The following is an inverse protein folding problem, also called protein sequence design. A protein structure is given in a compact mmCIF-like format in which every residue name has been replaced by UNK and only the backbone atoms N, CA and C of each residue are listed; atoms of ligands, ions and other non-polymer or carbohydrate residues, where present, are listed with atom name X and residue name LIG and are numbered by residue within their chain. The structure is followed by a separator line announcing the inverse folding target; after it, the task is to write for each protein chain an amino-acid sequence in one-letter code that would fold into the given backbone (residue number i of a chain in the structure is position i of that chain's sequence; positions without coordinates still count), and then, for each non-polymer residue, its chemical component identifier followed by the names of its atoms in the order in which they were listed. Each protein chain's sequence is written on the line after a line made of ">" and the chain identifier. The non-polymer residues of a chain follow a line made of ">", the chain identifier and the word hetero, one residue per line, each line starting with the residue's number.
data_IF_309075576021
#
_entry.id   IF_309075576021
#
_cell.length_a   1.000
_cell.length_b   1.000
_cell.length_c   1.000
_cell.angle_alpha   90.00
_cell.angle_beta   90.00
_cell.angle_gamma   90.00
#
_symmetry.space_group_name_H-M   'P 1'
#
loop_
_entity.id
_entity.type
_entity.pdbx_description
1 polymer ?
#
# COMPACT_ATOMS: atom_id res chain seq x y z
N UNK A 1 -23.71 29.45 -0.57
CA UNK A 1 -22.92 28.53 0.87
C UNK A 1 -21.52 27.67 0.01
N UNK A 2 -20.72 28.21 0.18
CA UNK A 2 -19.29 27.92 -0.42
C UNK A 2 -18.67 27.09 0.92
N UNK A 3 -19.04 27.40 2.00
CA UNK A 3 -18.85 26.78 3.51
C UNK A 3 -19.04 25.63 3.64
N UNK A 4 -20.36 25.13 3.05
CA UNK A 4 -20.67 23.53 3.27
C UNK A 4 -19.78 22.72 2.16
N UNK A 5 -19.31 23.21 0.93
CA UNK A 5 -18.64 22.59 -0.07
C UNK A 5 -17.65 22.04 0.51
N UNK A 6 -16.59 23.16 0.60
CA UNK A 6 -15.47 22.80 1.70
C UNK A 6 -15.38 21.98 2.49
N UNK A 7 -16.26 21.74 3.78
CA UNK A 7 -16.36 20.62 4.38
C UNK A 7 -16.69 19.58 4.29
N UNK A 8 -17.48 19.29 3.15
CA UNK A 8 -18.25 18.30 2.50
C UNK A 8 -16.79 17.30 1.81
N UNK A 9 -15.92 18.20 1.09
CA UNK A 9 -14.96 17.57 0.11
C UNK A 9 -13.46 17.41 1.45
N UNK A 10 -13.66 17.97 2.22
CA UNK A 10 -12.45 18.08 3.06
C UNK A 10 -12.40 16.45 4.11
N UNK A 11 -13.70 16.00 4.28
CA UNK A 11 -14.49 15.30 5.54
C UNK A 11 -14.86 13.96 4.32
N UNK A 12 -14.77 13.91 3.05
CA UNK A 12 -14.52 12.47 2.39
C UNK A 12 -13.27 11.78 2.08
N UNK A 13 -13.48 10.77 3.01
CA UNK A 13 -12.88 9.52 3.22
C UNK A 13 -13.24 8.53 2.25
N UNK A 14 -12.05 8.10 1.59
CA UNK A 14 -12.88 6.86 -0.05
C UNK A 14 -11.80 5.79 0.57
N UNK A 15 -12.38 5.29 0.79
CA UNK A 15 -11.58 3.75 1.53
C UNK A 15 -11.12 3.09 0.52
N UNK A 16 -9.73 3.04 0.64
CA UNK A 16 -8.91 2.28 -0.04
C UNK A 16 -8.30 3.55 -1.23
N UNK A 17 -8.50 4.51 -1.65
CA UNK A 17 -7.49 5.49 -2.03
C UNK A 17 -7.08 6.67 -1.33
N UNK A 18 -5.90 7.27 -1.32
CA UNK A 18 -5.08 7.82 -0.44
C UNK A 18 -5.47 8.27 1.29
N UNK A 19 -6.01 6.58 2.00
CA UNK A 19 -6.38 6.54 3.21
C UNK A 19 -5.36 6.12 3.93
N UNK A 20 -4.88 6.92 4.90
CA UNK A 20 -4.41 7.01 5.74
C UNK A 20 -4.85 6.59 7.39
N UNK A 21 -4.50 5.18 7.88
CA UNK A 21 -4.54 4.52 9.29
C UNK A 21 -3.05 4.21 9.71
N UNK A 22 -3.20 4.47 10.82
CA UNK A 22 -2.47 4.32 11.97
C UNK A 22 -2.18 5.70 12.50
N UNK A 23 -0.93 5.69 12.90
CA UNK A 23 -0.24 6.91 13.37
C UNK A 23 1.45 6.75 13.16
N UNK A 24 1.99 5.44 13.88
CA UNK A 24 3.70 4.75 13.82
C UNK A 24 3.56 3.82 14.14
N UNK A 25 3.78 3.02 12.70
CA UNK A 25 3.92 3.76 11.63
C UNK A 25 2.98 4.41 11.01
N UNK A 26 2.69 5.21 10.13
CA UNK A 26 1.43 5.49 9.09
C UNK A 26 1.28 4.28 7.97
N UNK A 27 0.09 3.39 7.65
CA UNK A 27 -0.45 3.16 6.40
C UNK A 27 -0.87 3.83 5.24
N UNK A 28 -0.40 3.77 4.25
CA UNK A 28 -1.18 4.51 3.14
C UNK A 28 -1.68 3.65 2.65
N UNK A 29 -3.11 3.58 2.32
CA UNK A 29 -3.81 2.23 1.33
C UNK A 29 -4.05 3.05 0.18
N UNK A 30 -3.43 2.57 -1.28
CA UNK A 30 -4.26 2.51 -2.54
C UNK A 30 -4.48 2.04 -3.33
N UNK A 31 -5.49 2.10 -4.25
CA UNK A 31 -5.93 0.94 -5.00
C UNK A 31 -5.36 1.30 -6.44
N UNK A 32 -4.33 1.72 -6.78
CA UNK A 32 -3.75 1.88 -8.09
C UNK A 32 -3.35 0.32 -8.66
N UNK A 33 -3.83 0.06 -9.53
CA UNK A 33 -3.77 -1.14 -10.35
C UNK A 33 -3.70 -1.28 -11.87
N UNK A 34 -3.14 -0.08 -12.49
CA UNK A 34 -3.12 -0.05 -13.80
C UNK A 34 -1.67 1.12 -13.80
N UNK A 35 -0.75 1.40 -15.28
CA UNK A 35 0.65 2.28 -14.97
C UNK A 35 -0.21 3.38 -14.47
N UNK A 36 -1.01 3.89 -15.05
CA UNK A 36 -1.64 5.58 -15.33
C UNK A 36 -1.76 5.86 -13.82
N UNK A 37 -2.57 4.99 -12.87
CA UNK A 37 -2.55 4.36 -11.50
C UNK A 37 -1.36 5.05 -10.68
N UNK A 38 -0.48 3.86 -11.12
CA UNK A 38 0.89 4.09 -10.68
C UNK A 38 1.67 5.65 -10.50
N UNK A 39 1.84 5.70 -11.36
CA UNK A 39 2.38 8.00 -11.80
C UNK A 39 1.43 8.32 -11.33
N UNK A 40 -0.09 8.69 -11.38
CA UNK A 40 -0.69 9.15 -10.03
C UNK A 40 -0.53 9.37 -8.81
N UNK A 41 -0.22 7.73 -8.23
CA UNK A 41 0.05 7.47 -7.05
C UNK A 41 1.64 8.22 -6.77
N UNK A 42 2.22 7.83 -7.20
CA UNK A 42 3.79 8.57 -7.32
C UNK A 42 3.56 9.73 -7.13
N UNK A 43 2.91 10.68 -7.86
CA UNK A 43 3.15 12.05 -7.88
C UNK A 43 2.13 12.21 -6.95
N UNK A 44 1.27 11.62 -6.24
CA UNK A 44 0.22 11.89 -4.71
C UNK A 44 1.21 12.16 -3.57
N UNK A 45 2.18 10.77 -3.71
CA UNK A 45 3.41 10.20 -2.66
C UNK A 45 4.18 11.93 -2.37
N UNK A 46 4.44 12.76 -3.82
CA UNK A 46 5.31 13.71 -3.46
C UNK A 46 4.70 14.79 -2.02
N UNK A 47 3.82 15.10 -1.87
CA UNK A 47 2.77 15.82 -1.10
C UNK A 47 2.57 15.34 0.37
N UNK A 48 3.22 13.54 0.64
CA UNK A 48 2.80 12.83 2.06
C UNK A 48 4.30 12.82 2.23
N UNK A 49 4.89 13.65 3.88
CA UNK A 49 5.68 13.89 4.80
C UNK A 49 6.03 12.29 5.07
N UNK A 50 7.24 11.71 4.59
CA UNK A 50 7.39 10.69 5.36
C UNK A 50 9.20 10.69 5.44
N UNK A 51 9.73 10.03 6.63
CA UNK A 51 11.20 10.11 6.61
C UNK A 51 11.44 8.56 5.15
N UNK A 52 11.22 7.42 5.37
CA UNK A 52 11.67 6.09 4.75
C UNK A 52 9.78 5.80 3.73
N UNK A 53 9.65 4.94 2.51
CA UNK A 53 8.56 4.81 1.90
C UNK A 53 9.21 3.17 1.75
N UNK A 54 8.01 2.39 2.47
CA UNK A 54 8.14 0.76 2.66
C UNK A 54 7.37 0.62 1.79
N UNK A 55 6.46 -0.65 0.80
CA UNK A 55 5.67 -0.59 0.05
C UNK A 55 5.52 -2.28 0.31
N UNK A 56 4.00 -2.29 0.37
CA UNK A 56 3.59 -3.63 0.31
C UNK A 56 2.47 -4.08 -0.78
N UNK A 57 3.19 -4.19 -1.86
CA UNK A 57 2.48 -4.78 -3.09
C UNK A 57 1.81 -5.79 -3.14
N UNK A 58 1.15 -6.14 -3.82
CA UNK A 58 0.43 -7.26 -4.31
C UNK A 58 -0.76 -6.22 -5.69
N UNK A 59 0.02 -7.97 -6.94
CA UNK A 59 -0.84 -7.04 -8.13
C UNK A 59 -1.31 -8.24 -8.68
N UNK A 60 -2.74 -8.03 -9.74
CA UNK A 60 -3.17 -9.41 -9.86
C UNK A 60 -2.69 -9.93 -11.40
N UNK A 61 -2.32 -11.66 -11.71
CA UNK A 61 -1.22 -11.45 -12.73
C UNK A 61 -1.67 -11.51 -14.69
N UNK A 62 -2.89 -10.99 -14.35
CA UNK A 62 -3.26 -10.27 -15.27
C UNK A 62 -3.07 -8.70 -15.73
N UNK A 63 -2.10 -7.93 -14.76
CA UNK A 63 -2.14 -6.73 -14.70
C UNK A 63 -0.06 -6.59 -15.07
N UNK A 64 -0.14 -5.26 -15.72
CA UNK A 64 1.54 -4.73 -16.15
C UNK A 64 1.88 -4.44 -14.86
N UNK A 65 2.38 -5.38 -14.09
CA UNK A 65 3.03 -5.44 -12.49
C UNK A 65 4.22 -4.06 -12.75
N UNK A 66 5.16 -4.05 -13.70
CA UNK A 66 6.54 -3.43 -14.28
C UNK A 66 5.65 -1.92 -14.38
N UNK A 67 4.70 -2.01 -15.27
CA UNK A 67 4.19 -0.83 -15.51
C UNK A 67 3.39 0.25 -14.61
N UNK A 68 3.06 -0.57 -13.15
CA UNK A 68 2.38 -0.33 -12.34
C UNK A 68 3.01 0.52 -11.05
N UNK A 69 3.89 -0.53 -10.86
CA UNK A 69 4.93 -0.36 -9.54
C UNK A 69 6.61 0.78 -10.34
N UNK A 70 6.57 0.84 -11.08
CA UNK A 70 8.10 1.53 -12.08
C UNK A 70 8.12 2.83 -11.40
N UNK A 71 6.68 3.71 -11.40
CA UNK A 71 6.69 5.17 -10.68
C UNK A 71 6.96 5.37 -9.21
N UNK A 72 6.32 4.12 -8.29
CA UNK A 72 6.94 4.46 -7.11
C UNK A 72 7.92 3.47 -6.82
N UNK A 73 8.82 2.75 -7.58
CA UNK A 73 10.05 2.07 -6.90
C UNK A 73 11.36 2.70 -6.84
N UNK A 74 11.24 4.21 -7.54
CA UNK A 74 12.37 4.83 -7.10
C UNK A 74 12.22 5.50 -5.90
N UNK A 75 10.98 5.84 -5.26
CA UNK A 75 10.61 6.80 -4.04
C UNK A 75 11.10 5.27 -3.06
N UNK A 76 11.10 3.96 -3.11
CA UNK A 76 10.75 3.04 -2.16
C UNK A 76 12.18 2.83 -1.66
N UNK A 77 12.53 2.20 -0.45
CA UNK A 77 13.41 1.86 0.57
C UNK A 77 13.40 0.35 0.62
N UNK A 78 12.23 -0.22 0.42
CA UNK A 78 12.06 -1.59 0.24
C UNK A 78 10.44 -2.39 -0.03
N UNK A 79 10.29 -2.89 -0.81
CA UNK A 79 9.29 -3.67 -1.71
C UNK A 79 8.86 -5.21 -0.56
N UNK A 80 8.12 -5.34 -0.20
CA UNK A 80 6.62 -6.23 0.67
C UNK A 80 6.06 -7.06 -0.13
N UNK A 81 6.91 -8.16 -1.42
CA UNK A 81 5.69 -8.19 -2.39
C UNK A 81 4.76 -9.60 -1.49
N UNK A 82 3.48 -9.70 -1.91
CA UNK A 82 2.56 -10.22 -1.39
C UNK A 82 1.51 -10.89 -2.23
N UNK A 83 0.99 -12.16 -2.13
CA UNK A 83 -0.06 -12.58 -3.32
C UNK A 83 -1.73 -12.49 -2.14
N UNK A 84 -2.82 -11.49 -2.29
CA UNK A 84 -3.49 -11.66 -2.27
C UNK A 84 -4.56 -12.45 -2.14
N UNK A 85 -5.35 -13.09 -1.23
CA UNK A 85 -6.45 -14.33 -1.53
C UNK A 85 -7.43 -14.47 -2.41
N UNK A 86 -6.61 -14.25 -3.42
CA UNK A 86 -7.68 -14.59 -5.12
C UNK A 86 -6.80 -15.38 -5.72
N UNK A 87 -7.41 -15.90 -6.95
CA UNK A 87 -7.01 -17.03 -7.47
C UNK A 87 -6.10 -16.54 -8.64
N UNK A 88 -6.61 -15.08 -8.57
CA UNK A 88 -5.57 -14.54 -9.81
C UNK A 88 -4.84 -13.72 -9.39
N UNK A 89 -4.19 -13.71 -8.15
CA UNK A 89 -3.28 -13.02 -7.58
C UNK A 89 -1.93 -13.53 -8.52
N UNK A 90 -0.55 -12.44 -8.79
CA UNK A 90 0.45 -12.57 -9.30
C UNK A 90 1.67 -13.48 -7.71
N UNK A 91 2.30 -14.21 -8.01
CA UNK A 91 2.72 -15.16 -7.42
C UNK A 91 3.76 -13.76 -6.26
N UNK A 92 3.82 -13.62 -4.99
CA UNK A 92 4.64 -12.45 -3.96
C UNK A 92 5.88 -12.94 -4.56
N UNK A 93 6.92 -14.07 -4.83
CA UNK A 93 8.01 -14.24 -5.85
C UNK A 93 7.89 -13.96 -6.96
N UNK A 94 7.28 -14.05 -7.97
CA UNK A 94 7.08 -13.54 -9.20
C UNK A 94 7.67 -11.86 -8.99
N UNK A 95 6.24 -11.64 -8.57
CA UNK A 95 6.48 -9.90 -8.05
C UNK A 95 7.48 -9.31 -7.47
N UNK A 96 8.22 -10.21 -6.62
CA UNK A 96 9.23 -9.78 -6.15
C UNK A 96 11.10 -9.24 -6.65
N UNK A 97 10.56 -10.66 -7.97
CA UNK A 97 11.48 -10.54 -8.89
C UNK A 97 11.79 -9.60 -10.42
N UNK A 98 10.05 -9.25 -9.98
CA UNK A 98 9.85 -8.04 -11.33
C UNK A 98 10.74 -6.58 -10.11
N UNK A 99 10.14 -6.48 -9.12
CA UNK A 99 10.83 -5.50 -8.05
C UNK A 99 12.13 -4.75 -8.70
N UNK A 100 12.78 -6.05 -7.72
CA UNK A 100 14.78 -6.84 -7.89
C UNK A 100 15.02 -6.04 -9.17
N UNK A 101 14.37 -6.43 -10.70
CA UNK A 101 14.71 -6.46 -11.89
C UNK A 101 14.92 -4.81 -11.90
N UNK A 102 13.89 -4.22 -11.39
CA UNK A 102 13.72 -2.41 -11.84
C UNK A 102 14.67 -1.95 -10.70
N UNK A 103 15.58 -2.51 -10.04
CA UNK A 103 16.86 -2.32 -8.73
C UNK A 103 15.98 -1.84 -7.37
N UNK A 104 15.53 -2.23 -7.35
CA UNK A 104 14.73 -1.95 -5.79
C UNK A 104 14.86 -3.31 -4.88
N UNK A 105 15.49 -3.31 -3.52
CA UNK A 105 14.88 -4.29 -2.84
C UNK A 105 13.69 -4.72 -2.32
N UNK A 106 13.54 -6.28 -2.48
CA UNK A 106 12.32 -6.85 -1.77
C UNK A 106 12.58 -7.84 -1.76
N UNK A 107 11.37 -8.24 -0.59
CA UNK A 107 10.90 -9.83 -0.13
C UNK A 107 9.81 -10.11 -0.65
N UNK A 108 10.48 -11.68 -0.77
CA UNK A 108 8.77 -12.24 -1.43
C UNK A 108 8.34 -12.41 0.16
N UNK A 109 6.99 -11.68 0.36
CA UNK A 109 6.44 -12.09 1.83
C UNK A 109 5.15 -13.18 1.95
N UNK A 110 4.83 -13.41 0.54
CA UNK A 110 3.72 -14.29 0.93
C UNK A 110 2.29 -13.87 0.86
N UNK A 111 1.89 -13.81 2.21
CA UNK A 111 0.09 -13.37 2.12
C UNK A 111 0.54 -11.89 3.14
N UNK A 112 -0.78 -10.99 2.66
CA UNK A 112 -0.71 -9.89 2.98
C UNK A 112 -0.43 -9.46 4.00
N UNK A 113 -0.87 -10.34 5.31
CA UNK A 113 -0.79 -10.23 6.59
C UNK A 113 0.89 -9.95 6.84
N UNK A 114 1.71 -11.23 6.60
CA UNK A 114 2.39 -11.28 6.55
C UNK A 114 3.80 -10.02 6.02
N UNK A 115 3.45 -9.78 5.03
CA UNK A 115 3.71 -8.15 4.63
C UNK A 115 4.15 -7.01 5.38
N UNK A 116 2.49 -7.13 5.82
CA UNK A 116 2.13 -6.28 6.75
C UNK A 116 3.15 -6.05 7.77
N UNK A 117 2.79 -7.45 8.54
CA UNK A 117 3.73 -7.95 9.57
C UNK A 117 5.00 -7.26 9.35
N UNK A 118 5.65 -7.76 8.32
CA UNK A 118 7.00 -7.32 8.26
C UNK A 118 7.83 -5.86 8.06
N UNK A 119 6.43 -5.05 7.40
CA UNK A 119 6.49 -3.59 6.89
C UNK A 119 6.53 -3.19 7.94
N UNK A 120 5.73 -3.28 8.82
CA UNK A 120 5.62 -2.87 10.30
C UNK A 120 6.51 -3.10 11.43
N UNK A 121 7.48 -4.09 11.05
CA UNK A 121 8.39 -4.64 12.06
C UNK A 121 9.85 -3.91 11.19
N UNK A 122 10.01 -3.27 9.87
CA UNK A 122 10.66 -2.82 9.53
C UNK A 122 10.72 -1.29 9.72
N UNK A 123 10.32 -1.08 10.20
CA UNK A 123 9.25 0.25 9.98
C UNK A 123 10.08 1.48 11.32
N UNK A 124 10.69 2.77 10.94
CA UNK A 124 10.24 3.35 11.92
C UNK A 124 8.95 4.42 12.46
N UNK A 125 8.83 5.00 13.42
CA UNK A 125 7.58 5.74 13.23
C UNK A 125 7.46 6.93 12.45
N UNK A 126 7.98 7.69 12.07
CA UNK A 126 7.81 8.32 11.27
C UNK A 126 8.32 8.12 9.47
N UNK A 127 8.17 6.30 9.07
CA UNK A 127 8.33 5.92 8.03
C UNK A 127 6.72 5.85 7.50
N UNK A 128 6.85 5.71 6.54
CA UNK A 128 5.57 5.36 5.61
C UNK A 128 5.39 4.02 5.25
N UNK A 129 4.38 3.37 5.14
CA UNK A 129 3.87 2.06 4.94
C UNK A 129 2.73 2.35 3.62
N UNK A 130 3.44 2.32 2.49
CA UNK A 130 1.93 1.94 1.17
C UNK A 130 1.45 0.61 0.54
N UNK A 131 0.44 0.52 0.65
CA UNK A 131 -0.77 -0.78 0.62
C UNK A 131 -1.00 -0.27 -0.94
N UNK A 132 -0.52 -1.20 -2.18
CA UNK A 132 -1.03 -0.67 -3.52
C UNK A 132 -0.54 -2.32 -4.35
N UNK A 133 -1.30 -2.22 -5.29
CA UNK A 133 -1.18 -2.69 -6.53
C UNK A 133 -2.53 -3.65 -6.98
N UNK A 134 -3.27 -3.46 -5.90
CA UNK A 134 -4.68 -3.67 -6.39
C UNK A 134 -5.46 -3.89 -5.49
N UNK A 135 -7.27 -3.52 -5.84
CA UNK A 135 -8.15 -3.24 -4.99
C UNK A 135 -8.10 -4.69 -4.18
N UNK A 136 -8.32 -5.77 -3.83
CA UNK A 136 -7.66 -6.86 -3.41
C UNK A 136 -6.96 -6.83 -2.03
N UNK A 137 -5.60 -6.31 -2.74
CA UNK A 137 -4.73 -6.01 -1.67
C UNK A 137 -4.92 -5.09 -0.78
N UNK A 138 -5.57 -3.99 -1.23
CA UNK A 138 -5.56 -2.64 -0.31
C UNK A 138 -6.76 -3.46 0.19
N UNK A 139 -7.86 -4.29 -0.16
CA UNK A 139 -9.10 -4.39 0.94
C UNK A 139 -8.91 -5.51 1.73
N UNK A 140 -7.88 -6.35 1.46
CA UNK A 140 -7.42 -7.64 2.79
C UNK A 140 -6.55 -6.67 3.61
N UNK A 141 -6.15 -5.84 3.23
CA UNK A 141 -5.19 -4.95 4.44
C UNK A 141 -5.73 -4.53 5.07
N UNK A 142 -6.89 -3.83 4.44
CA UNK A 142 -7.48 -2.71 5.47
C UNK A 142 -8.56 -3.50 6.44
N UNK A 143 -8.85 -4.68 5.74
CA UNK A 143 -9.61 -5.41 6.73
C UNK A 143 -8.59 -5.99 8.14
N UNK A 144 -7.26 -6.16 7.64
CA UNK A 144 -6.24 -6.81 8.94
C UNK A 144 -6.22 -5.69 9.95
N UNK A 145 -5.80 -4.44 9.15
CA UNK A 145 -5.29 -3.00 9.94
C UNK A 145 -6.47 -2.59 10.75
N UNK A 146 -7.92 -2.96 10.55
CA UNK A 146 -8.95 -2.32 11.10
C UNK A 146 -9.41 -3.58 12.19
N UNK A 147 -9.21 -4.60 11.99
CA UNK A 147 -8.94 -5.56 13.17
C UNK A 147 -7.74 -5.67 14.40
N UNK A 148 -6.77 -5.08 13.97
CA UNK A 148 -5.73 -4.96 14.96
C UNK A 148 -5.84 -3.70 15.65
N UNK A 149 -7.07 -2.94 15.13
CA UNK A 149 -6.83 -1.70 15.91
C UNK A 149 -8.08 -1.65 16.95
N UNK A 150 -8.89 -2.87 16.38
CA UNK A 150 -10.02 -3.09 18.05
C UNK A 150 -9.69 -3.37 19.13
N UNK A 151 -9.59 -2.76 20.15
CA UNK A 151 -9.38 -3.21 21.74
C UNK A 151 -10.79 -3.78 22.17
N UNK A 152 -10.90 -4.93 22.36
CA UNK A 152 -12.52 -4.55 22.92
C UNK A 152 -12.13 -4.19 24.52
N UNK A 153 -13.72 -3.02 24.86
CA UNK A 153 -13.26 -2.30 26.14
C UNK A 153 -13.38 -3.76 27.27
N UNK A 154 -12.34 -3.97 28.25
CA UNK A 154 -12.53 -4.73 28.92
C UNK A 154 -12.87 -3.73 29.95
N UNK A 155 -14.40 -3.72 30.60
CA UNK A 155 -15.03 -3.42 31.89
C UNK A 155 -14.26 -4.67 33.26
#
# INVERSE_FOLDING_TARGET
>A
DEGALRQGVEAARWPGRMEILGQSPRFLLDGAHNPAGGEALAEALTDVTRARLLIVAGVMCDKDAEGILSPLLPLAAHVFAVSPRVERAMASGDLATVCNACGVASTNAGAVADGLAMARNAAEPDDLILVCGSLFTVGEARAILLSDSFEPCRG
#
